data_IF_009137170969
#
_entry.id   IF_009137170969
#
_cell.length_a   1.000
_cell.length_b   1.000
_cell.length_c   1.000
_cell.angle_alpha   90.00
_cell.angle_beta   90.00
_cell.angle_gamma   90.00
#
_symmetry.space_group_name_H-M   'P 1'
#
loop_
_entity.id
_entity.type
_entity.pdbx_description
1 polymer ?
#
# COMPACT_ATOMS: atom_id res chain seq x y z
N UNK A 1 -85.64 10.04 -8.24
CA UNK A 1 -84.81 10.62 -8.58
C UNK A 1 -83.35 10.39 -7.66
N UNK A 2 -82.33 9.57 -7.46
CA UNK A 2 -81.26 9.12 -6.67
C UNK A 2 -80.05 9.49 -7.49
N UNK A 3 -79.23 10.36 -6.95
CA UNK A 3 -77.76 10.28 -7.63
C UNK A 3 -76.64 9.81 -7.39
N UNK A 4 -76.45 8.75 -7.91
CA UNK A 4 -75.15 7.79 -7.71
C UNK A 4 -73.98 8.40 -7.43
N UNK A 5 -73.12 8.69 -6.29
CA UNK A 5 -71.90 9.58 -6.00
C UNK A 5 -70.51 8.84 -6.42
N UNK A 6 -69.85 7.96 -7.44
CA UNK A 6 -69.31 7.39 -7.54
C UNK A 6 -67.89 8.03 -7.03
N UNK A 7 -67.55 7.63 -5.96
CA UNK A 7 -66.03 7.53 -5.04
C UNK A 7 -65.08 7.09 -5.65
N UNK A 8 -64.26 7.50 -6.14
CA UNK A 8 -63.05 7.17 -6.89
C UNK A 8 -61.81 6.92 -5.59
N UNK A 9 -61.48 5.86 -4.80
CA UNK A 9 -60.56 4.75 -4.45
C UNK A 9 -59.35 5.56 -5.29
N UNK A 10 -58.54 6.38 -4.98
CA UNK A 10 -57.13 6.53 -5.70
C UNK A 10 -55.85 5.98 -4.66
N UNK A 11 -55.42 4.60 -4.82
CA UNK A 11 -54.31 3.93 -3.83
C UNK A 11 -53.11 4.47 -4.38
N UNK A 12 -52.71 5.41 -3.20
CA UNK A 12 -51.08 5.58 -3.71
C UNK A 12 -49.92 5.16 -3.22
N UNK A 13 -49.39 4.41 -4.44
CA UNK A 13 -48.53 3.18 -4.46
C UNK A 13 -47.24 4.09 -3.30
N UNK A 14 -47.07 4.26 -2.27
CA UNK A 14 -45.72 5.27 -1.86
C UNK A 14 -44.36 3.92 -2.18
N UNK A 15 -43.57 4.57 -3.42
CA UNK A 15 -42.47 3.70 -3.95
C UNK A 15 -41.18 3.90 -2.72
N UNK A 16 -41.24 3.14 -1.64
CA UNK A 16 -39.91 3.50 -0.75
C UNK A 16 -38.37 3.11 -1.37
N UNK A 17 -37.98 3.53 -1.78
CA UNK A 17 -36.44 3.79 -2.76
C UNK A 17 -35.15 3.45 -1.05
N UNK A 18 -34.93 1.98 -1.05
CA UNK A 18 -33.97 2.08 0.03
C UNK A 18 -32.66 1.96 -1.10
N UNK A 19 -32.06 3.44 -0.71
CA UNK A 19 -30.96 3.62 -1.20
C UNK A 19 -29.43 2.67 0.18
N UNK A 20 -29.47 1.15 -0.56
CA UNK A 20 -28.23 0.96 -0.10
C UNK A 20 -27.00 1.70 -0.31
N UNK A 21 -26.50 2.25 0.39
CA UNK A 21 -25.41 3.23 0.52
C UNK A 21 -23.89 1.55 0.68
N UNK A 22 -23.61 1.10 -0.28
CA UNK A 22 -22.35 0.32 -0.67
C UNK A 22 -21.78 0.80 -0.01
N UNK A 23 -21.06 0.96 1.36
CA UNK A 23 -19.88 1.62 1.61
C UNK A 23 -18.80 0.78 1.61
N UNK A 24 -17.89 1.31 -0.11
CA UNK A 24 -16.74 0.76 -0.53
C UNK A 24 -16.13 0.34 1.01
N UNK A 25 -15.54 -0.23 1.20
CA UNK A 25 -14.76 -0.80 2.42
C UNK A 25 -13.40 -0.95 1.69
N UNK A 26 -12.50 0.15 2.18
CA UNK A 26 -11.37 0.40 1.55
C UNK A 26 -10.31 -1.35 1.48
N UNK A 27 -10.08 -2.09 0.65
CA UNK A 27 -9.52 -3.14 0.64
C UNK A 27 -8.47 -3.01 1.08
N UNK A 28 -8.20 -4.23 2.32
CA UNK A 28 -6.87 -4.20 2.98
C UNK A 28 -6.02 -4.55 2.52
N UNK A 29 -4.79 -4.36 3.01
CA UNK A 29 -3.51 -4.67 2.65
C UNK A 29 -3.27 -5.66 2.99
N UNK A 30 -2.75 -6.98 1.93
CA UNK A 30 -2.46 -8.03 1.97
C UNK A 30 -1.46 -8.69 1.12
N UNK A 31 -0.49 -9.23 2.05
CA UNK A 31 1.00 -9.41 0.91
C UNK A 31 0.65 -10.63 -0.31
N UNK A 32 1.27 -10.41 -1.43
CA UNK A 32 1.02 -11.71 -2.28
C UNK A 32 1.86 -12.66 -1.54
N UNK A 33 1.21 -13.95 -2.20
CA UNK A 33 1.57 -15.47 -1.78
C UNK A 33 3.39 -15.46 -2.44
N UNK A 34 3.43 -14.54 -3.29
CA UNK A 34 4.94 -15.12 -4.04
C UNK A 34 5.12 -13.64 -4.61
N UNK A 35 6.11 -13.43 -4.27
CA UNK A 35 6.97 -12.04 -5.14
C UNK A 35 8.75 -12.51 -6.30
N UNK A 36 7.88 -12.61 -7.53
CA UNK A 36 9.06 -13.29 -8.41
C UNK A 36 8.82 -15.01 -7.56
N UNK A 37 10.31 -15.25 -7.13
CA UNK A 37 10.57 -16.22 -7.44
C UNK A 37 10.56 -16.87 -5.84
N UNK A 38 10.27 -16.07 -5.34
CA UNK A 38 10.45 -15.44 -3.91
C UNK A 38 8.90 -15.79 -3.27
N UNK A 39 9.02 -17.09 -2.04
CA UNK A 39 7.78 -17.59 -1.44
C UNK A 39 7.42 -16.85 -0.33
N UNK A 40 6.63 -16.13 0.34
CA UNK A 40 6.13 -15.38 1.72
C UNK A 40 6.44 -16.24 2.63
N UNK A 41 7.18 -16.45 3.70
CA UNK A 41 7.51 -17.08 4.74
C UNK A 41 6.74 -16.17 6.18
N UNK A 42 6.40 -15.12 6.24
CA UNK A 42 6.40 -14.48 7.68
C UNK A 42 5.30 -13.10 6.88
N UNK A 43 4.35 -12.92 7.41
CA UNK A 43 4.17 -11.40 7.48
C UNK A 43 3.39 -10.94 8.92
N UNK A 44 3.57 -10.26 8.61
CA UNK A 44 2.63 -9.14 9.55
C UNK A 44 1.43 -7.74 9.32
N UNK A 45 0.59 -7.54 9.77
CA UNK A 45 -0.25 -7.36 9.20
C UNK A 45 -0.92 -6.22 10.55
N UNK A 46 -1.98 -5.00 9.75
CA UNK A 46 -2.47 -3.84 10.58
C UNK A 46 -1.75 -3.19 11.72
N UNK A 47 -2.22 -3.24 12.39
CA UNK A 47 -1.64 -2.64 14.04
C UNK A 47 -0.11 -3.29 14.37
N UNK A 48 0.01 -4.48 13.87
CA UNK A 48 1.40 -5.44 14.45
C UNK A 48 2.12 -4.46 13.44
N UNK A 49 2.01 -4.44 11.95
CA UNK A 49 2.93 -3.79 10.82
C UNK A 49 2.97 -2.47 10.88
N UNK A 50 1.96 -1.69 11.50
CA UNK A 50 1.99 -0.40 11.66
C UNK A 50 3.21 -0.13 12.65
N UNK A 51 3.23 -0.73 14.09
CA UNK A 51 4.18 -1.01 15.12
C UNK A 51 5.44 -1.19 14.37
N UNK A 52 5.66 -2.45 13.69
CA UNK A 52 7.12 -2.40 13.23
C UNK A 52 7.73 -1.36 12.15
N UNK A 53 6.97 -0.64 11.09
CA UNK A 53 6.88 0.35 10.51
C UNK A 53 7.77 1.35 11.67
N UNK A 54 6.81 1.86 12.39
CA UNK A 54 7.20 3.08 13.40
C UNK A 54 8.50 2.71 13.85
N UNK A 55 8.31 1.48 14.30
CA UNK A 55 10.46 1.36 15.77
C UNK A 55 11.26 1.62 14.37
N UNK A 56 11.19 1.26 12.82
CA UNK A 56 11.88 1.61 11.90
C UNK A 56 12.14 3.19 11.81
N UNK A 57 11.38 4.00 11.67
CA UNK A 57 11.09 5.03 11.12
C UNK A 57 11.35 6.16 12.34
N UNK A 58 11.34 5.71 13.93
CA UNK A 58 11.23 6.52 15.23
C UNK A 58 9.73 7.23 14.67
N UNK A 59 9.14 7.72 15.88
CA UNK A 59 7.69 8.00 15.93
C UNK A 59 6.84 8.37 14.74
N UNK A 60 5.77 8.66 14.62
CA UNK A 60 4.67 9.31 13.83
C UNK A 60 4.71 8.93 12.11
N UNK A 61 4.76 7.58 11.70
CA UNK A 61 4.40 7.27 10.21
C UNK A 61 2.03 6.52 11.16
N UNK A 62 1.70 7.87 10.81
CA UNK A 62 0.01 7.89 11.07
C UNK A 62 -0.61 7.32 9.82
N UNK A 63 -0.24 5.61 9.85
CA UNK A 63 -0.70 4.97 8.70
C UNK A 63 -2.31 4.55 8.86
N UNK A 64 -3.28 3.80 7.96
CA UNK A 64 -4.48 3.41 8.84
C UNK A 64 -4.68 2.10 8.33
N UNK A 65 -3.53 1.84 7.52
CA UNK A 65 -3.08 0.08 6.70
C UNK A 65 -1.81 -0.07 6.78
N UNK A 66 -1.47 -1.65 7.08
CA UNK A 66 0.39 -1.86 6.41
C UNK A 66 0.23 -3.56 6.98
N UNK A 67 1.13 -3.85 5.78
CA UNK A 67 2.36 -5.10 6.52
C UNK A 67 3.08 -5.46 6.11
N UNK A 68 3.93 -6.16 6.63
CA UNK A 68 5.68 -6.04 6.62
C UNK A 68 5.30 -7.80 6.40
N UNK A 69 6.15 -8.08 5.11
CA UNK A 69 6.26 -9.09 4.06
C UNK A 69 7.71 -9.69 4.36
N UNK A 70 7.63 -11.16 4.73
CA UNK A 70 9.73 -11.81 4.44
C UNK A 70 8.94 -13.16 3.58
N UNK A 71 9.92 -12.38 2.56
CA UNK A 71 9.83 -14.08 1.27
C UNK A 71 11.21 -14.08 1.14
N UNK A 72 11.60 -15.63 0.51
CA UNK A 72 12.78 -16.01 0.98
C UNK A 72 13.14 -17.37 -0.72
N UNK A 73 13.89 -17.54 -1.05
CA UNK A 73 13.77 -18.23 -1.62
C UNK A 73 15.64 -18.64 -1.96
N UNK A 74 15.52 -20.05 -1.22
CA UNK A 74 17.41 -20.78 -0.83
C UNK A 74 18.39 -20.08 -0.53
N UNK A 75 17.37 -19.69 0.75
CA UNK A 75 18.72 -18.53 1.60
C UNK A 75 18.92 -17.21 0.70
N UNK A 76 17.38 -16.49 -0.53
CA UNK A 76 18.03 -15.38 -0.53
C UNK A 76 16.63 -14.65 0.16
N UNK A 77 16.89 -13.49 0.52
CA UNK A 77 15.56 -12.73 0.86
C UNK A 77 14.70 -11.37 0.39
N UNK A 78 13.98 -11.30 0.67
CA UNK A 78 13.54 -9.50 0.37
C UNK A 78 12.53 -9.60 1.53
N UNK A 79 12.65 -8.32 2.11
CA UNK A 79 11.46 -7.97 3.07
C UNK A 79 10.83 -6.71 2.25
N UNK A 80 9.30 -6.80 2.58
CA UNK A 80 8.33 -5.91 1.78
C UNK A 80 7.15 -5.17 2.69
N UNK A 81 7.74 -3.86 2.80
CA UNK A 81 6.98 -3.07 3.75
C UNK A 81 5.62 -2.14 2.97
N UNK A 82 4.89 -2.63 3.07
CA UNK A 82 3.82 -1.43 2.61
C UNK A 82 2.87 -1.02 3.39
N UNK A 83 2.64 0.29 3.81
CA UNK A 83 2.24 1.32 4.33
C UNK A 83 0.97 2.63 3.83
N UNK A 84 -0.18 2.33 4.45
CA UNK A 84 -0.89 3.05 4.05
C UNK A 84 -1.33 4.31 4.91
N UNK A 85 -0.84 5.77 4.42
CA UNK A 85 -0.79 6.93 4.91
C UNK A 85 -2.51 7.17 5.50
N UNK A 86 -2.70 7.64 6.50
CA UNK A 86 -3.79 8.12 7.01
C UNK A 86 -4.59 8.92 5.92
N UNK A 87 -4.14 9.76 5.34
CA UNK A 87 -4.44 10.92 4.24
C UNK A 87 -3.64 10.47 2.98
N UNK A 88 -3.66 10.20 1.68
CA UNK A 88 -3.19 9.85 0.69
C UNK A 88 -2.15 11.53 -0.11
N UNK A 89 -2.80 12.12 0.32
CA UNK A 89 -1.30 13.47 -0.16
C UNK A 89 -0.59 13.82 0.96
N UNK A 90 -0.66 12.96 1.92
CA UNK A 90 0.64 12.61 2.72
C UNK A 90 1.94 11.62 2.25
N UNK A 91 1.32 10.45 0.84
CA UNK A 91 2.36 9.52 0.64
C UNK A 91 3.50 10.22 -0.33
N UNK A 92 3.13 11.15 -0.96
CA UNK A 92 4.61 12.02 -1.91
C UNK A 92 5.50 12.54 -0.60
N UNK A 93 4.84 13.15 0.31
CA UNK A 93 5.66 13.83 1.18
C UNK A 93 6.43 13.44 1.73
N UNK A 94 6.05 11.79 2.45
CA UNK A 94 6.81 11.06 3.20
C UNK A 94 7.74 10.18 2.39
N UNK A 95 7.38 10.44 0.74
CA UNK A 95 8.62 9.37 -0.06
C UNK A 95 10.01 10.78 -0.44
N UNK A 96 9.22 12.09 0.00
CA UNK A 96 10.80 12.64 -0.23
C UNK A 96 11.40 12.95 0.47
N UNK A 97 10.58 12.99 2.11
CA UNK A 97 10.91 12.79 3.36
C UNK A 97 11.97 11.90 3.89
N UNK A 98 11.65 10.58 3.36
CA UNK A 98 12.83 9.72 3.33
C UNK A 98 14.14 9.54 2.21
N UNK A 99 14.08 10.55 1.02
CA UNK A 99 14.65 10.35 0.28
C UNK A 99 15.69 11.70 0.55
N UNK A 100 15.31 12.69 1.02
CA UNK A 100 15.95 13.67 1.74
C UNK A 100 16.90 13.37 2.95
N UNK A 101 16.29 12.13 4.07
CA UNK A 101 17.15 11.58 5.14
C UNK A 101 18.39 11.17 4.38
N UNK A 102 18.14 10.45 3.65
CA UNK A 102 19.55 9.80 2.94
C UNK A 102 20.28 10.47 2.34
N UNK A 103 19.67 11.44 1.27
CA UNK A 103 20.91 12.89 0.81
C UNK A 103 21.87 12.84 1.68
N UNK A 104 21.05 13.79 3.31
CA UNK A 104 21.74 14.30 4.59
C UNK A 104 22.81 12.99 4.92
N UNK A 105 22.79 11.71 4.73
CA UNK A 105 23.39 11.20 5.76
C UNK A 105 23.09 10.57 6.77
N UNK A 106 21.53 11.08 7.26
CA UNK A 106 20.94 10.41 8.42
C UNK A 106 20.23 9.41 8.17
N UNK A 107 20.30 8.43 7.80
CA UNK A 107 20.57 7.13 7.80
C UNK A 107 21.30 6.00 7.28
N UNK A 108 21.68 4.81 7.39
CA UNK A 108 22.32 3.72 7.19
C UNK A 108 22.34 3.42 5.77
N UNK A 109 22.10 3.93 4.95
CA UNK A 109 21.32 4.01 3.53
C UNK A 109 22.66 5.25 2.76
N UNK A 110 22.89 4.95 1.30
CA UNK A 110 24.17 5.08 0.94
C UNK A 110 23.67 4.98 -0.77
N UNK A 111 24.16 5.91 -1.69
CA UNK A 111 24.25 5.72 -3.03
C UNK A 111 22.47 5.93 -3.60
N UNK A 112 21.84 6.68 -2.88
CA UNK A 112 20.44 7.46 -3.73
C UNK A 112 20.41 7.48 -4.86
N UNK A 113 19.72 6.54 -5.68
CA UNK A 113 19.46 7.29 -7.19
C UNK A 113 17.77 6.77 -7.25
N UNK A 114 16.95 8.09 -8.11
CA UNK A 114 15.82 7.92 -8.64
C UNK A 114 15.40 7.62 -10.43
N UNK A 115 14.78 7.03 -10.95
CA UNK A 115 14.62 6.64 -12.19
C UNK A 115 12.36 6.56 -12.23
N UNK A 116 12.69 6.71 -13.20
CA UNK A 116 10.97 6.37 -13.91
C UNK A 116 10.82 5.59 -14.44
N UNK A 117 10.05 4.97 -13.48
CA UNK A 117 9.20 2.91 -14.16
C UNK A 117 7.90 3.08 -14.08
N UNK A 118 7.63 2.86 -15.31
CA UNK A 118 5.89 2.87 -15.37
C UNK A 118 5.09 4.24 -14.88
N UNK A 119 5.75 4.99 -15.14
CA UNK A 119 4.90 6.70 -14.51
C UNK A 119 5.47 6.70 -13.20
N UNK A 120 5.85 5.71 -12.70
CA UNK A 120 6.24 6.13 -11.02
C UNK A 120 7.59 6.46 -11.03
N UNK A 121 8.22 7.66 -10.19
CA UNK A 121 9.67 7.61 -9.73
C UNK A 121 9.85 6.33 -8.58
N UNK A 122 10.87 5.91 -8.92
CA UNK A 122 11.62 4.55 -8.19
C UNK A 122 12.60 4.92 -7.51
N UNK A 123 12.79 4.99 -6.42
CA UNK A 123 13.90 5.80 -5.51
C UNK A 123 14.84 4.31 -5.13
N UNK A 124 16.08 4.21 -5.27
CA UNK A 124 17.11 3.29 -5.30
C UNK A 124 18.29 3.67 -3.80
N UNK A 125 18.40 2.90 -3.42
CA UNK A 125 19.51 3.16 -2.04
C UNK A 125 20.41 1.90 -1.62
N UNK A 126 21.50 1.72 -1.31
CA UNK A 126 22.37 0.49 -0.87
C UNK A 126 22.57 0.70 0.49
N UNK A 127 22.43 -0.06 1.12
CA UNK A 127 22.30 -0.07 3.41
C UNK A 127 22.45 -1.95 3.50
N UNK A 128 22.66 -2.04 4.80
CA UNK A 128 22.72 -3.31 5.56
C UNK A 128 22.90 -4.56 4.79
N UNK A 129 23.71 -4.83 3.27
CA UNK A 129 23.67 -5.43 2.60
C UNK A 129 22.81 -5.45 1.53
N UNK A 130 21.90 -4.90 1.50
CA UNK A 130 20.90 -4.98 0.63
C UNK A 130 20.88 -3.90 -0.56
N UNK A 131 20.14 -4.21 -1.71
CA UNK A 131 19.13 -3.26 -2.33
C UNK A 131 18.11 -3.10 -1.36
N UNK A 132 17.74 -1.63 -1.77
CA UNK A 132 16.66 -0.87 -1.28
C UNK A 132 15.73 -0.05 -2.53
N UNK A 133 14.62 -0.38 -2.57
CA UNK A 133 13.56 0.27 -3.37
C UNK A 133 12.67 0.79 -2.76
N UNK A 134 11.90 2.16 -2.64
CA UNK A 134 11.34 2.96 -2.49
C UNK A 134 10.56 4.21 -3.49
N UNK A 135 9.13 3.47 -3.23
CA UNK A 135 8.54 4.52 -4.49
C UNK A 135 6.75 4.68 -3.97
N UNK A 136 5.52 5.37 -4.90
CA UNK A 136 4.36 5.24 -4.55
C UNK A 136 3.93 4.79 -5.47
N UNK A 137 2.57 4.18 -4.90
CA UNK A 137 1.48 3.29 -5.33
C UNK A 137 0.50 3.59 -4.82
N UNK A 138 -0.11 4.16 -5.95
CA UNK A 138 -1.65 5.26 -5.56
C UNK A 138 -1.77 5.86 -3.60
N UNK A 139 -2.33 5.12 -3.08
CA UNK A 139 -2.35 5.82 -1.46
C UNK A 139 -1.03 5.42 -1.02
N UNK A 140 -0.18 4.23 -1.34
CA UNK A 140 0.79 3.21 -0.47
C UNK A 140 1.65 3.66 -0.98
N UNK A 141 2.71 3.64 0.32
CA UNK A 141 4.30 3.56 0.18
C UNK A 141 4.60 2.56 0.67
N UNK A 142 5.48 1.96 -0.77
CA UNK A 142 6.26 1.06 -0.52
C UNK A 142 7.63 0.99 -0.35
N UNK A 143 8.20 0.22 0.37
CA UNK A 143 10.00 -0.41 0.89
C UNK A 143 10.26 -1.60 0.50
N UNK A 144 11.04 -2.39 -0.49
CA UNK A 144 11.39 -3.07 -0.63
C UNK A 144 12.78 -3.21 -0.15
N UNK A 145 13.17 -4.22 0.84
CA UNK A 145 14.88 -4.28 1.20
C UNK A 145 15.15 -5.92 0.82
N UNK A 146 15.82 -6.23 -0.32
CA UNK A 146 16.29 -7.73 -0.78
C UNK A 146 17.65 -7.46 -1.07
N UNK A 147 18.10 -8.95 -1.38
CA UNK A 147 19.44 -9.80 -1.53
C UNK A 147 19.18 -8.87 -3.17
N UNK A 148 21.16 -8.62 -3.58
CA UNK A 148 21.54 -8.38 -4.44
C UNK A 148 20.96 -8.74 -5.59
N UNK A 149 21.20 -10.64 -5.57
CA UNK A 149 20.53 -11.61 -6.94
C UNK A 149 19.02 -11.37 -7.26
N UNK A 150 18.28 -10.86 -6.23
CA UNK A 150 16.73 -11.07 -6.17
C UNK A 150 16.13 -9.86 -6.33
N UNK A 151 16.85 -8.56 -6.10
CA UNK A 151 16.46 -7.51 -5.52
C UNK A 151 15.87 -6.78 -6.80
N UNK A 152 16.17 -7.06 -8.36
CA UNK A 152 15.60 -6.52 -9.23
C UNK A 152 14.64 -7.01 -9.87
N UNK A 153 14.37 -8.80 -9.84
CA UNK A 153 12.95 -9.76 -10.42
C UNK A 153 12.06 -9.07 -8.91
N UNK A 154 11.85 -8.86 -7.34
CA UNK A 154 11.09 -8.30 -6.84
C UNK A 154 10.86 -7.11 -7.18
N UNK A 155 11.57 -6.28 -7.27
CA UNK A 155 11.49 -4.77 -7.99
C UNK A 155 10.22 -4.73 -9.20
N UNK A 156 10.45 -5.71 -10.07
CA UNK A 156 9.54 -5.39 -11.45
C UNK A 156 8.53 -6.65 -11.54
N UNK A 157 8.62 -7.43 -10.90
CA UNK A 157 7.26 -8.52 -10.09
C UNK A 157 6.54 -7.51 -9.56
N UNK A 158 6.68 -6.74 -8.22
CA UNK A 158 5.77 -5.48 -7.93
C UNK A 158 5.32 -4.26 -8.99
N UNK A 159 6.10 -3.95 -9.56
CA UNK A 159 5.76 -2.81 -10.40
C UNK A 159 4.98 -3.17 -11.73
N UNK A 160 5.13 -4.74 -11.79
CA UNK A 160 3.60 -5.25 -13.17
C UNK A 160 2.15 -6.13 -12.87
N UNK A 161 2.50 -5.97 -11.19
CA UNK A 161 1.20 -5.92 -10.65
C UNK A 161 0.11 -4.87 -10.57
N UNK A 162 -0.08 -3.98 -10.93
CA UNK A 162 -0.78 -2.67 -11.10
C UNK A 162 -1.74 -3.01 -12.16
N UNK A 163 -3.35 -2.26 -11.55
CA UNK A 163 -4.07 -2.31 -12.69
C UNK A 163 -4.10 -1.19 -12.86
#
# INVERSE_FOLDING_TARGET
MATCRNMRIVAGFAFLVFFLSAYAQAAQLEPAKTVGTLRLVHALRGKEALQAIDRLHGKGLAGSDAYVAHYERDGLVAMLYVSRPARSSMTGAQLEKMAAGIRAGKTPFTHLKSSERNGMTVYSALGQGQIHYFYRRGADVIWIAADPPVAREVLEFLLQRDP
#
